data_IF_037440526409
#
_entry.id   IF_037440526409
#
_cell.length_a   1.000
_cell.length_b   1.000
_cell.length_c   1.000
_cell.angle_alpha   90.00
_cell.angle_beta   90.00
_cell.angle_gamma   90.00
#
_symmetry.space_group_name_H-M   'P 1'
#
loop_
_entity.id
_entity.type
_entity.pdbx_description
1 polymer ?
#
# COMPACT_ATOMS: atom_id res chain seq x y z
N UNK A 1 -3.94 -6.26 -29.28
CA UNK A 1 -2.56 -6.16 -29.93
C UNK A 1 -1.88 -7.19 -29.02
N UNK A 2 -1.36 -8.08 -29.59
CA UNK A 2 -0.20 -8.67 -28.52
C UNK A 2 1.20 -7.94 -28.75
N UNK A 3 1.97 -7.86 -27.45
CA UNK A 3 3.43 -7.16 -27.35
C UNK A 3 4.54 -7.69 -28.02
N UNK A 4 5.19 -7.61 -28.93
CA UNK A 4 6.33 -8.50 -29.83
C UNK A 4 7.36 -8.95 -28.10
N UNK A 5 8.21 -9.50 -28.96
CA UNK A 5 9.03 -10.66 -28.00
C UNK A 5 9.94 -9.02 -27.08
N UNK A 6 10.72 -8.38 -27.57
CA UNK A 6 11.48 -7.41 -27.48
C UNK A 6 10.76 -6.40 -26.22
N UNK A 7 9.60 -6.37 -26.52
CA UNK A 7 8.44 -5.30 -25.93
C UNK A 7 7.86 -5.72 -24.27
N UNK A 8 8.17 -6.97 -23.94
CA UNK A 8 8.42 -8.00 -22.87
C UNK A 8 9.52 -7.88 -21.83
N UNK A 9 10.46 -7.46 -22.02
CA UNK A 9 11.78 -7.40 -21.21
C UNK A 9 11.68 -6.07 -20.52
N UNK A 10 12.00 -6.15 -19.38
CA UNK A 10 12.34 -5.17 -18.24
C UNK A 10 12.89 -4.17 -19.13
N UNK A 11 12.53 -2.83 -18.85
CA UNK A 11 13.81 -1.51 -19.50
C UNK A 11 14.97 -1.25 -18.23
N UNK A 12 14.74 -1.96 -17.26
CA UNK A 12 15.90 -2.64 -16.20
C UNK A 12 15.98 -3.66 -15.72
N UNK A 13 17.00 -4.50 -15.97
CA UNK A 13 16.82 -5.98 -15.69
C UNK A 13 17.76 -5.72 -14.47
N UNK A 14 17.71 -4.83 -13.50
CA UNK A 14 18.49 -4.79 -12.48
C UNK A 14 17.25 -5.91 -11.10
N UNK A 15 18.14 -6.39 -10.02
CA UNK A 15 17.52 -7.41 -9.46
C UNK A 15 16.38 -6.50 -8.04
N UNK A 16 15.30 -6.95 -8.76
CA UNK A 16 14.36 -6.17 -7.91
C UNK A 16 13.91 -5.93 -6.47
N UNK A 17 15.12 -7.20 -5.69
CA UNK A 17 15.46 -6.84 -4.19
C UNK A 17 16.40 -5.44 -3.76
N UNK A 18 16.98 -5.08 -4.77
CA UNK A 18 17.85 -3.40 -4.49
C UNK A 18 17.16 -2.60 -4.57
N UNK A 19 15.49 -2.36 -5.16
CA UNK A 19 14.58 -1.69 -4.69
C UNK A 19 14.07 -1.54 -3.54
N UNK A 20 13.91 -2.30 -2.95
CA UNK A 20 12.97 -3.14 -1.89
C UNK A 20 13.98 -2.59 -0.82
N UNK A 21 15.23 -2.74 -0.70
CA UNK A 21 16.24 -2.79 0.22
C UNK A 21 16.33 -1.39 1.08
N UNK A 22 15.85 -0.57 0.63
CA UNK A 22 15.79 1.11 1.35
C UNK A 22 14.29 1.32 1.77
N UNK A 23 14.06 1.74 2.92
CA UNK A 23 12.32 1.99 3.28
C UNK A 23 12.26 3.00 2.86
N UNK A 24 11.44 4.10 2.69
CA UNK A 24 10.87 4.88 2.05
C UNK A 24 9.73 5.66 2.73
N UNK A 25 9.70 6.26 3.63
CA UNK A 25 9.09 6.79 4.57
C UNK A 25 8.57 8.41 4.64
N UNK A 26 8.02 8.09 3.33
CA UNK A 26 7.75 9.08 2.67
C UNK A 26 5.86 9.32 2.76
N UNK A 27 5.30 10.35 3.22
CA UNK A 27 4.11 11.08 2.61
C UNK A 27 3.71 11.27 1.15
N UNK A 28 3.52 10.43 -0.21
CA UNK A 28 3.23 11.14 -1.25
C UNK A 28 2.06 11.39 -1.48
N UNK A 29 0.71 11.93 -0.55
CA UNK A 29 -0.12 12.22 -0.73
C UNK A 29 -0.88 13.57 -0.04
N UNK A 30 -1.17 14.54 0.32
CA UNK A 30 -1.52 15.82 1.41
C UNK A 30 -2.75 15.05 2.45
N UNK A 31 -2.75 16.01 3.04
CA UNK A 31 -3.24 15.94 4.04
C UNK A 31 -5.26 15.64 4.01
N UNK A 32 -5.09 16.51 3.08
CA UNK A 32 -6.77 16.66 2.56
C UNK A 32 -6.98 15.28 1.78
N UNK A 33 -5.99 14.95 1.03
CA UNK A 33 -6.21 13.06 0.44
C UNK A 33 -6.55 12.57 1.45
N UNK A 34 -5.92 12.25 2.52
CA UNK A 34 -5.76 11.06 3.46
C UNK A 34 -7.19 11.31 4.05
N UNK A 35 -7.62 12.60 4.30
CA UNK A 35 -9.15 12.66 5.33
C UNK A 35 -10.19 12.42 4.29
N UNK A 36 -10.19 12.85 2.86
CA UNK A 36 -11.06 12.07 1.95
C UNK A 36 -11.08 10.59 2.54
N UNK A 37 -9.79 10.31 1.82
CA UNK A 37 -10.04 8.87 1.99
C UNK A 37 -10.45 7.85 3.23
N UNK A 38 -9.83 7.88 4.10
CA UNK A 38 -10.31 7.50 5.42
C UNK A 38 -11.85 8.04 5.77
N UNK A 39 -12.35 8.45 5.30
CA UNK A 39 -13.72 9.04 5.26
C UNK A 39 -14.11 8.05 4.44
N UNK A 40 -14.09 8.03 3.59
CA UNK A 40 -14.58 6.79 2.49
C UNK A 40 -14.85 5.59 2.72
N UNK A 41 -13.39 5.22 3.30
CA UNK A 41 -13.33 4.05 4.41
C UNK A 41 -14.42 3.90 4.89
N UNK A 42 -14.59 4.80 6.61
CA UNK A 42 -15.80 4.61 7.50
C UNK A 42 -17.18 4.53 6.67
N UNK A 43 -17.42 5.04 5.48
CA UNK A 43 -18.80 4.39 5.19
C UNK A 43 -18.84 3.16 4.82
N UNK A 44 -17.83 2.66 3.77
CA UNK A 44 -17.77 1.67 3.39
C UNK A 44 -17.10 0.07 3.88
N UNK A 45 -16.71 0.24 4.93
CA UNK A 45 -16.02 -0.56 6.08
C UNK A 45 -16.46 -0.93 7.22
N UNK A 46 -16.78 -2.45 7.53
CA UNK A 46 -17.59 -2.75 8.66
C UNK A 46 -16.95 -2.87 9.73
N UNK A 47 -17.21 -2.79 11.25
CA UNK A 47 -16.13 -3.45 12.17
C UNK A 47 -16.47 -5.01 12.26
N UNK A 48 -15.11 -5.47 12.52
CA UNK A 48 -15.47 -7.07 12.88
C UNK A 48 -15.12 -7.24 11.12
N UNK A 49 -14.73 -6.94 10.00
CA UNK A 49 -14.55 -6.76 8.79
C UNK A 49 -12.46 -7.56 8.82
N UNK A 50 -12.66 -8.19 7.95
CA UNK A 50 -10.82 -8.73 7.51
C UNK A 50 -10.59 -8.01 6.35
N UNK A 51 -9.46 -7.44 7.07
CA UNK A 51 -8.75 -6.11 5.60
C UNK A 51 -7.54 -7.13 4.93
N UNK A 52 -7.36 -7.08 3.77
CA UNK A 52 -5.95 -6.83 3.17
C UNK A 52 -5.89 -5.47 2.41
N UNK A 53 -4.51 -5.04 2.95
CA UNK A 53 -4.14 -3.70 2.32
C UNK A 53 -3.21 -3.71 1.71
N UNK A 54 -3.69 -4.12 0.08
CA UNK A 54 -2.52 -4.23 -0.98
C UNK A 54 -1.86 -2.86 -1.42
N UNK A 55 -0.72 -3.04 -1.03
CA UNK A 55 -0.05 -1.28 -1.27
C UNK A 55 -0.03 -0.68 -0.56
N UNK A 56 -0.03 -1.07 0.72
CA UNK A 56 -0.15 -0.46 2.28
C UNK A 56 1.31 0.21 2.03
N UNK A 57 1.25 1.64 2.77
CA UNK A 57 2.12 2.11 3.15
C UNK A 57 2.31 2.21 4.45
N UNK A 58 3.58 3.05 4.47
CA UNK A 58 4.19 3.43 6.52
C UNK A 58 3.34 4.13 6.87
N UNK A 59 2.20 4.88 6.63
CA UNK A 59 1.53 5.18 7.50
C UNK A 59 -0.18 4.60 6.88
N UNK A 60 -0.96 4.36 7.90
CA UNK A 60 -2.56 3.36 8.12
C UNK A 60 -3.28 4.64 7.28
N UNK A 61 -3.84 4.47 6.28
CA UNK A 61 -5.46 5.03 6.00
C UNK A 61 -6.39 4.58 6.79
N UNK A 62 -6.66 3.93 7.35
CA UNK A 62 -7.87 2.69 7.84
C UNK A 62 -8.35 3.86 9.20
N UNK A 63 -9.55 3.80 9.15
CA UNK A 63 -10.11 4.95 10.29
C UNK A 63 -9.46 4.01 11.78
N UNK A 64 -9.17 5.05 12.27
CA UNK A 64 -8.84 4.40 13.51
C UNK A 64 -9.66 4.24 15.17
N UNK A 65 -10.65 4.62 14.69
CA UNK A 65 -11.72 4.14 15.24
C UNK A 65 -12.31 2.78 15.03
N UNK A 66 -12.45 2.33 14.28
CA UNK A 66 -12.69 0.88 13.93
C UNK A 66 -11.64 -0.05 14.39
N UNK A 67 -12.71 -1.08 14.82
CA UNK A 67 -12.12 -2.33 15.32
C UNK A 67 -12.18 -3.46 14.21
N UNK A 68 -11.14 -3.32 13.62
CA UNK A 68 -11.58 -5.15 12.56
C UNK A 68 -11.22 -6.17 13.04
N UNK A 69 -11.51 -7.21 12.42
CA UNK A 69 -11.25 -8.50 12.84
C UNK A 69 -9.53 -8.84 12.85
N UNK A 70 -8.94 -8.51 11.41
CA UNK A 70 -7.97 -8.85 11.31
C UNK A 70 -7.55 -7.88 10.18
N UNK A 71 -6.34 -7.28 9.93
CA UNK A 71 -5.62 -6.52 9.14
C UNK A 71 -4.44 -7.18 8.74
N UNK A 72 -4.13 -7.56 7.27
CA UNK A 72 -3.04 -7.60 6.31
C UNK A 72 -2.29 -6.78 5.67
N UNK A 73 -1.37 -6.25 5.22
CA UNK A 73 -0.71 -5.42 5.02
C UNK A 73 0.20 -6.04 4.35
N UNK A 74 0.40 -5.93 2.59
CA UNK A 74 1.37 -6.14 1.38
C UNK A 74 1.60 -5.05 0.96
N UNK A 75 3.39 -4.25 1.47
CA UNK A 75 3.71 -3.12 0.97
C UNK A 75 5.06 -3.38 0.28
N UNK A 76 5.67 -2.51 0.42
CA UNK A 76 7.26 -2.27 -0.25
C UNK A 76 8.58 -3.26 0.88
N UNK A 77 8.68 -3.31 2.02
CA UNK A 77 9.83 -3.90 2.86
C UNK A 77 8.95 -4.13 4.00
N UNK A 78 9.61 -4.99 4.84
CA UNK A 78 8.95 -5.40 6.42
C UNK A 78 9.59 -3.54 6.96
N UNK A 79 10.17 -3.07 7.11
CA UNK A 79 10.59 -2.04 7.57
C UNK A 79 9.56 -0.88 7.59
N UNK A 80 9.25 -0.55 6.36
CA UNK A 80 7.70 0.60 5.91
C UNK A 80 6.30 -0.19 6.59
N UNK A 81 5.90 -1.02 6.67
CA UNK A 81 5.22 -1.97 7.43
C UNK A 81 5.41 -2.41 8.85
N UNK A 82 6.49 -2.34 9.12
CA UNK A 82 6.70 -2.29 10.81
C UNK A 82 6.00 -1.13 11.61
N UNK A 83 5.87 -0.13 10.94
CA UNK A 83 5.50 1.29 11.66
C UNK A 83 3.95 1.40 11.88
#
# INVERSE_FOLDING_TARGET
MLLRPEQRLKIDDTDDNLFYDYPRLVTHVDDGFIQQLTDIYRQYLQPKTRIFDMMSSWVSHLPPEVDFDHVEGHGLNAEELAR
#
